data_IF_427253371212
#
_entry.id   IF_427253371212
#
_cell.length_a   1.000
_cell.length_b   1.000
_cell.length_c   1.000
_cell.angle_alpha   90.00
_cell.angle_beta   90.00
_cell.angle_gamma   90.00
#
_symmetry.space_group_name_H-M   'P 1'
#
loop_
_entity.id
_entity.type
_entity.pdbx_description
1 polymer ?
#
# COMPACT_ATOMS: atom_id res chain seq x y z
N UNK A 1 -42.02 -22.62 -4.56
CA UNK A 1 -40.28 -23.36 -4.35
C UNK A 1 -39.51 -22.15 -4.86
N UNK A 2 -39.25 -21.32 -4.23
CA UNK A 2 -38.84 -20.17 -4.16
C UNK A 2 -37.57 -20.42 -2.93
N UNK A 3 -36.43 -19.79 -4.12
CA UNK A 3 -34.76 -20.29 -3.45
C UNK A 3 -34.50 -18.63 -3.83
N UNK A 4 -34.46 -17.35 -2.87
CA UNK A 4 -33.76 -16.51 -3.04
C UNK A 4 -32.12 -16.60 -2.65
N UNK A 5 -32.31 -15.87 -4.10
CA UNK A 5 -30.73 -15.63 -4.48
C UNK A 5 -30.49 -13.90 -4.12
N UNK A 6 -30.82 -13.59 -2.77
CA UNK A 6 -30.32 -12.12 -2.02
C UNK A 6 -28.98 -12.23 -1.37
N UNK A 7 -27.70 -12.68 -1.54
CA UNK A 7 -26.57 -12.29 -0.72
C UNK A 7 -25.81 -11.02 -1.09
N UNK A 8 -25.99 -9.92 -0.18
CA UNK A 8 -24.88 -9.61 0.57
C UNK A 8 -23.96 -8.82 -1.02
N UNK A 9 -24.53 -7.98 -1.75
CA UNK A 9 -23.54 -6.72 -1.77
C UNK A 9 -23.24 -6.01 -0.15
N UNK A 10 -22.38 -6.39 0.26
CA UNK A 10 -21.90 -6.05 1.91
C UNK A 10 -20.26 -5.85 1.55
N UNK A 11 -20.39 -4.73 0.87
CA UNK A 11 -19.30 -3.83 0.43
C UNK A 11 -19.50 -2.21 0.26
N UNK A 12 -19.85 -1.70 2.12
CA UNK A 12 -19.32 -0.41 1.68
C UNK A 12 -19.50 -0.02 3.75
N UNK A 13 -18.87 -0.43 3.90
CA UNK A 13 -18.68 0.28 5.60
C UNK A 13 -16.43 0.11 6.02
N UNK A 14 -15.93 0.56 4.93
CA UNK A 14 -14.29 0.70 5.43
C UNK A 14 -13.96 1.99 4.49
N UNK A 15 -14.65 2.91 4.62
CA UNK A 15 -14.41 4.42 4.26
C UNK A 15 -13.72 5.15 5.43
N UNK A 16 -12.48 4.33 5.81
CA UNK A 16 -11.89 5.32 6.49
C UNK A 16 -10.44 5.58 5.83
N UNK A 17 -10.27 5.07 4.27
CA UNK A 17 -9.14 5.30 3.44
C UNK A 17 -8.62 6.59 3.03
N UNK A 18 -7.71 7.15 3.34
CA UNK A 18 -7.40 9.07 2.98
C UNK A 18 -7.75 9.05 1.38
N UNK A 19 -7.89 9.98 1.21
CA UNK A 19 -8.35 10.30 -0.12
C UNK A 19 -7.58 9.86 -1.39
N UNK A 20 -5.77 9.99 -0.73
CA UNK A 20 -4.84 9.32 -1.45
C UNK A 20 -4.96 7.73 -1.81
N UNK A 21 -4.95 6.99 -0.84
CA UNK A 21 -5.03 5.96 -1.07
C UNK A 21 -5.99 5.43 -1.94
N UNK A 22 -7.31 5.73 -1.80
CA UNK A 22 -8.84 6.22 -2.71
C UNK A 22 -7.95 6.06 -4.66
N UNK A 23 -7.21 7.52 -4.40
CA UNK A 23 -6.60 7.67 -6.01
C UNK A 23 -5.43 6.37 -6.35
N UNK A 24 -4.79 6.01 -5.37
CA UNK A 24 -3.72 5.11 -5.54
C UNK A 24 -4.24 3.98 -5.96
N UNK A 25 -4.93 3.24 -5.39
CA UNK A 25 -6.03 1.91 -5.46
C UNK A 25 -6.72 2.09 -7.10
N UNK A 26 -7.32 3.20 -7.30
CA UNK A 26 -8.03 3.41 -8.30
C UNK A 26 -6.65 3.32 -9.24
N UNK A 27 -5.85 3.72 -9.74
CA UNK A 27 -4.80 3.69 -10.58
C UNK A 27 -4.24 2.45 -10.68
N UNK A 28 -3.92 1.57 -9.46
CA UNK A 28 -3.68 0.10 -8.98
C UNK A 28 -4.58 -0.82 -9.63
N UNK A 29 -5.99 -0.59 -10.06
CA UNK A 29 -7.23 -1.11 -10.30
C UNK A 29 -6.77 -1.07 -12.42
N UNK A 30 -7.01 0.28 -12.16
CA UNK A 30 -6.59 0.39 -13.52
C UNK A 30 -5.68 0.19 -14.67
N UNK A 31 -4.37 -0.16 -14.27
CA UNK A 31 -3.32 -0.95 -14.18
C UNK A 31 -3.55 -2.61 -14.59
N UNK A 32 -4.55 -3.40 -13.69
CA UNK A 32 -4.30 -4.49 -13.69
C UNK A 32 -5.60 -4.93 -15.23
N UNK A 33 -6.63 -3.92 -14.90
CA UNK A 33 -7.11 -4.00 -16.08
C UNK A 33 -6.47 -3.41 -17.49
N UNK A 34 -5.59 -2.72 -17.51
CA UNK A 34 -4.33 -2.54 -19.19
C UNK A 34 -3.69 -3.56 -19.16
N UNK A 35 -3.44 -4.27 -17.63
CA UNK A 35 -2.63 -5.71 -18.00
C UNK A 35 -3.64 -6.90 -18.41
N UNK A 36 -4.50 -7.61 -18.16
CA UNK A 36 -5.38 -8.26 -18.52
C UNK A 36 -5.70 -7.84 -20.31
N UNK A 37 -6.43 -6.76 -20.11
CA UNK A 37 -6.09 -6.19 -21.63
C UNK A 37 -5.29 -6.79 -23.12
N UNK A 38 -4.11 -6.49 -22.24
CA UNK A 38 -2.27 -6.41 -23.13
C UNK A 38 -2.57 -7.79 -23.29
N UNK A 39 -2.68 -8.64 -22.34
CA UNK A 39 -2.30 -9.59 -22.01
C UNK A 39 -3.40 -10.81 -23.25
N UNK A 40 -4.61 -10.39 -22.65
CA UNK A 40 -5.78 -10.75 -23.88
C UNK A 40 -5.62 -10.88 -25.82
N UNK A 41 -5.39 -9.75 -25.68
CA UNK A 41 -4.48 -9.33 -26.98
C UNK A 41 -3.03 -10.30 -27.78
N UNK A 42 -2.35 -10.23 -26.52
CA UNK A 42 -1.11 -10.81 -27.04
C UNK A 42 -1.64 -12.24 -27.34
N UNK A 43 -2.31 -13.19 -26.56
CA UNK A 43 -2.80 -14.51 -26.18
C UNK A 43 -3.49 -14.60 -27.74
N UNK A 44 -4.32 -14.07 -28.24
CA UNK A 44 -5.64 -14.09 -29.68
C UNK A 44 -4.37 -13.76 -30.56
N UNK A 45 -3.43 -12.79 -30.64
CA UNK A 45 -2.92 -11.98 -31.39
C UNK A 45 -1.80 -13.70 -31.95
N UNK A 46 -1.47 -14.01 -31.15
CA UNK A 46 -0.52 -15.82 -30.93
C UNK A 46 -1.30 -16.81 -31.77
N UNK A 47 -2.65 -16.90 -31.52
CA UNK A 47 -3.27 -17.77 -31.29
C UNK A 47 -4.19 -17.78 -33.02
N UNK A 48 -4.77 -16.48 -33.19
CA UNK A 48 -5.54 -16.63 -34.24
C UNK A 48 -4.51 -16.11 -35.61
N UNK A 49 -3.22 -15.32 -35.67
CA UNK A 49 -2.10 -14.61 -36.41
C UNK A 49 -1.11 -15.06 -36.58
N UNK A 50 -0.83 -16.16 -35.64
CA UNK A 50 0.67 -17.08 -35.10
C UNK A 50 1.84 -15.73 -35.32
N UNK A 51 1.36 -14.52 -34.96
CA UNK A 51 2.27 -13.72 -34.92
C UNK A 51 2.31 -12.66 -33.09
N UNK A 52 3.66 -12.59 -32.59
CA UNK A 52 3.64 -12.43 -31.28
C UNK A 52 4.07 -10.58 -31.50
N UNK A 53 3.23 -9.57 -30.75
CA UNK A 53 3.75 -8.50 -30.35
C UNK A 53 5.26 -8.18 -30.34
N UNK A 54 5.80 -8.63 -29.06
CA UNK A 54 6.83 -8.42 -28.41
C UNK A 54 7.06 -7.72 -27.87
N UNK A 55 5.82 -7.48 -27.17
CA UNK A 55 5.77 -5.98 -26.61
C UNK A 55 5.34 -6.25 -24.88
N UNK A 56 4.32 -7.05 -25.26
CA UNK A 56 3.26 -7.33 -24.02
C UNK A 56 3.78 -7.61 -22.77
N UNK A 57 4.98 -8.33 -22.89
CA UNK A 57 6.02 -9.39 -22.08
C UNK A 57 6.74 -7.83 -21.22
N UNK A 58 7.07 -6.65 -21.73
CA UNK A 58 7.20 -5.20 -21.23
C UNK A 58 6.47 -4.31 -20.79
N UNK A 59 5.48 -4.54 -21.51
CA UNK A 59 4.49 -3.37 -20.61
C UNK A 59 3.88 -4.14 -19.83
N UNK A 60 3.67 -5.24 -19.86
CA UNK A 60 2.74 -6.20 -18.49
C UNK A 60 3.84 -6.35 -17.60
N UNK A 61 5.16 -5.99 -17.69
CA UNK A 61 5.79 -6.01 -16.12
C UNK A 61 6.13 -4.37 -15.79
N UNK A 62 5.53 -3.41 -16.67
CA UNK A 62 5.58 -2.06 -16.33
C UNK A 62 3.99 -1.99 -15.59
N UNK A 63 2.79 -2.16 -16.20
CA UNK A 63 1.47 -2.69 -14.98
C UNK A 63 1.58 -2.91 -14.24
N UNK A 64 2.60 -4.50 -14.35
CA UNK A 64 2.57 -5.40 -12.86
C UNK A 64 3.50 -4.72 -11.89
N UNK A 65 4.51 -3.46 -12.40
CA UNK A 65 5.08 -3.10 -11.17
C UNK A 65 3.43 -1.79 -10.58
N UNK A 66 3.25 -0.95 -11.84
CA UNK A 66 2.29 -0.26 -11.00
C UNK A 66 1.24 -0.96 -9.79
N UNK A 67 0.70 -1.91 -10.75
CA UNK A 67 0.15 -2.63 -9.35
C UNK A 67 0.49 -3.29 -7.99
N UNK A 68 1.83 -3.47 -8.27
CA UNK A 68 2.77 -3.79 -6.98
C UNK A 68 2.47 -2.68 -6.31
N UNK A 69 3.40 -1.70 -6.39
CA UNK A 69 3.45 -0.37 -5.63
C UNK A 69 2.55 0.33 -5.24
N UNK A 70 1.44 0.84 -6.24
CA UNK A 70 0.10 1.58 -5.65
C UNK A 70 -0.81 0.91 -5.33
N UNK A 71 -0.89 -0.45 -4.94
CA UNK A 71 -1.54 -1.26 -3.80
C UNK A 71 -1.17 -0.93 -2.64
N UNK A 72 -0.05 -0.97 -2.20
CA UNK A 72 0.91 -0.98 -0.64
C UNK A 72 -0.15 -0.35 -0.08
N UNK A 73 -0.05 1.34 -0.47
CA UNK A 73 -1.11 1.74 0.99
C UNK A 73 -2.47 1.46 1.27
N UNK A 74 -2.84 0.87 0.57
CA UNK A 74 -4.25 0.38 0.48
C UNK A 74 -4.38 -0.86 1.40
N UNK A 75 -3.50 -2.11 0.74
CA UNK A 75 -2.89 -3.31 1.67
C UNK A 75 -2.70 -3.28 3.09
N UNK A 76 -1.60 -1.96 3.24
CA UNK A 76 -1.47 -1.96 4.63
C UNK A 76 -2.83 -1.10 5.61
N UNK A 77 -3.63 -0.43 4.93
CA UNK A 77 -4.82 -0.26 5.84
C UNK A 77 -6.09 -1.11 5.87
N UNK A 78 -5.57 -2.31 4.60
CA UNK A 78 -6.62 -3.47 5.01
C UNK A 78 -5.64 -4.23 6.22
N UNK A 79 -5.04 -4.06 6.95
CA UNK A 79 -3.99 -4.66 7.87
C UNK A 79 -4.09 -6.17 7.41
N UNK A 80 -3.79 -6.34 6.15
CA UNK A 80 -3.38 -7.68 5.41
C UNK A 80 -2.37 -7.98 6.13
N UNK A 81 -1.32 -7.51 6.63
CA UNK A 81 -0.06 -7.93 7.00
C UNK A 81 -0.49 -8.43 8.52
N UNK A 82 -1.19 -9.50 8.74
CA UNK A 82 -1.43 -10.25 9.72
C UNK A 82 -0.41 -10.80 11.00
N UNK A 83 1.21 -10.46 10.46
CA UNK A 83 2.36 -11.33 11.52
C UNK A 83 2.30 -11.26 12.65
N UNK A 84 1.68 -10.12 13.35
CA UNK A 84 2.17 -9.89 14.89
C UNK A 84 1.05 -10.05 15.45
N UNK A 85 -0.02 -10.58 15.10
CA UNK A 85 -1.35 -11.14 16.18
C UNK A 85 -0.82 -12.09 17.47
N UNK A 86 -0.04 -13.38 16.45
CA UNK A 86 0.29 -14.15 17.69
C UNK A 86 1.41 -13.75 18.74
N UNK A 87 2.20 -12.52 18.59
CA UNK A 87 3.22 -11.89 19.83
C UNK A 87 2.44 -10.78 20.60
N UNK A 88 1.55 -10.54 19.95
CA UNK A 88 0.48 -9.63 20.69
C UNK A 88 -0.61 -10.37 21.49
N UNK A 89 -1.16 -11.47 20.83
CA UNK A 89 -1.65 -12.01 21.89
C UNK A 89 -1.67 -12.79 23.49
N UNK A 90 0.04 -12.93 23.59
CA UNK A 90 0.75 -13.09 24.77
C UNK A 90 0.74 -11.68 25.48
N UNK A 91 0.92 -10.51 25.09
CA UNK A 91 1.46 -8.98 25.47
C UNK A 91 0.29 -8.58 26.37
N UNK A 92 0.47 -8.25 27.57
CA UNK A 92 -0.04 -6.97 28.41
C UNK A 92 -1.00 -5.86 27.52
N UNK A 93 -2.25 -5.50 27.91
CA UNK A 93 -2.78 -4.21 27.08
C UNK A 93 -1.64 -2.52 26.50
N UNK A 94 -0.97 -2.74 27.81
CA UNK A 94 -0.09 -1.79 27.54
C UNK A 94 1.50 -2.31 26.54
N UNK A 95 2.10 -3.37 26.71
CA UNK A 95 3.23 -3.47 25.51
C UNK A 95 2.64 -3.65 24.51
N UNK A 96 1.43 -4.19 24.41
CA UNK A 96 1.08 -4.48 22.84
C UNK A 96 0.84 -2.89 22.24
N UNK A 97 0.81 -1.64 22.97
CA UNK A 97 0.31 -0.46 22.23
C UNK A 97 1.72 0.07 22.06
N UNK A 98 2.86 0.36 22.89
CA UNK A 98 4.04 0.19 22.94
C UNK A 98 5.01 -0.49 21.55
N UNK A 99 4.24 -2.09 21.65
CA UNK A 99 5.10 -2.57 20.65
C UNK A 99 4.56 -2.28 19.00
N UNK A 100 3.13 -1.86 18.97
CA UNK A 100 2.63 -1.21 17.76
C UNK A 100 3.35 -0.11 17.30
N UNK A 101 3.48 0.82 18.21
CA UNK A 101 4.59 2.28 17.99
C UNK A 101 5.73 2.00 17.25
N UNK A 102 6.34 1.24 17.99
CA UNK A 102 7.61 0.71 17.50
C UNK A 102 7.56 -0.04 15.79
N UNK A 103 6.71 -1.39 15.88
CA UNK A 103 6.85 -1.59 14.55
C UNK A 103 6.14 -0.63 13.28
N UNK A 104 5.33 0.45 13.79
CA UNK A 104 5.02 1.48 12.80
C UNK A 104 6.29 1.88 12.36
N UNK A 105 7.07 2.68 13.38
CA UNK A 105 8.20 3.34 12.95
C UNK A 105 9.61 2.62 12.52
N UNK A 106 9.65 1.16 12.42
CA UNK A 106 10.29 0.32 11.96
C UNK A 106 9.58 0.50 10.33
N UNK A 107 8.54 -0.22 10.39
CA UNK A 107 8.10 -0.17 8.91
C UNK A 107 7.97 1.07 8.45
N UNK A 108 7.96 2.49 9.01
CA UNK A 108 8.26 4.01 8.36
C UNK A 108 9.63 3.88 7.38
N UNK A 109 10.49 3.49 8.78
CA UNK A 109 11.62 3.78 8.87
C UNK A 109 12.39 3.12 7.06
N UNK A 110 12.13 1.75 7.08
CA UNK A 110 12.06 0.92 5.85
C UNK A 110 11.41 2.06 4.72
N UNK A 111 10.05 1.99 4.72
CA UNK A 111 9.62 2.69 3.67
C UNK A 111 10.03 3.69 3.48
N UNK A 112 10.86 4.83 4.18
CA UNK A 112 11.20 6.44 3.68
C UNK A 112 12.48 5.85 3.00
N UNK A 113 13.36 4.93 3.66
CA UNK A 113 14.57 3.73 2.70
C UNK A 113 14.63 3.85 1.35
N UNK A 114 13.34 2.81 1.03
CA UNK A 114 12.89 2.62 0.00
C UNK A 114 12.94 3.69 -1.09
N UNK A 115 11.93 4.82 -0.51
CA UNK A 115 11.20 5.95 -1.62
C UNK A 115 12.56 6.46 -1.79
N UNK A 116 13.84 6.93 -0.72
CA UNK A 116 14.90 7.27 -1.03
C UNK A 116 15.86 6.80 -2.53
N UNK A 117 16.12 5.55 -2.42
CA UNK A 117 16.38 5.06 -2.99
C UNK A 117 15.99 4.44 -4.10
N UNK A 118 14.60 4.32 -4.61
CA UNK A 118 13.94 4.39 -5.46
C UNK A 118 13.79 5.62 -6.68
N UNK A 119 14.16 6.65 -5.33
CA UNK A 119 13.84 8.49 -6.05
C UNK A 119 15.35 8.24 -6.76
N UNK A 120 16.48 7.78 -5.82
CA UNK A 120 17.84 7.86 -6.81
C UNK A 120 17.79 7.56 -7.88
N UNK A 121 17.09 5.82 -8.15
CA UNK A 121 17.31 4.95 -9.18
C UNK A 121 16.61 5.41 -10.45
N UNK A 122 15.47 6.48 -10.09
CA UNK A 122 14.85 7.51 -11.14
C UNK A 122 15.82 8.21 -11.79
N UNK A 123 16.06 9.29 -10.45
CA UNK A 123 17.03 10.19 -11.22
C UNK A 123 18.40 9.53 -12.10
N UNK A 124 18.69 8.48 -11.65
CA UNK A 124 19.95 7.86 -12.91
C UNK A 124 19.35 7.77 -13.78
N UNK A 125 18.29 6.87 -13.83
CA UNK A 125 17.77 6.54 -15.12
C UNK A 125 17.51 7.70 -16.46
N UNK A 126 16.63 8.97 -15.46
CA UNK A 126 16.57 10.21 -16.34
C UNK A 126 17.78 10.79 -16.74
N UNK A 127 18.75 10.78 -15.35
CA UNK A 127 20.16 11.40 -16.57
C UNK A 127 21.16 10.35 -17.26
N UNK A 128 20.67 8.87 -17.59
CA UNK A 128 21.54 8.22 -17.90
C UNK A 128 21.09 8.15 -19.40
N UNK A 129 19.82 8.26 -19.05
CA UNK A 129 19.09 8.17 -20.74
C UNK A 129 18.71 6.44 -20.85
N UNK A 130 18.45 5.68 -19.49
CA UNK A 130 18.48 4.36 -19.38
C UNK A 130 17.02 4.15 -20.16
N UNK A 131 17.04 2.80 -21.54
CA UNK A 131 16.00 2.61 -21.93
C UNK A 131 16.02 0.84 -21.43
N UNK A 132 14.81 0.64 -21.66
CA UNK A 132 14.71 -0.66 -21.86
C UNK A 132 15.77 -1.80 -22.55
N UNK A 133 15.91 -2.74 -22.13
CA UNK A 133 16.92 -3.34 -22.97
C UNK A 133 16.09 -4.46 -24.24
N UNK A 134 14.72 -4.51 -24.33
CA UNK A 134 13.84 -4.74 -25.24
C UNK A 134 13.26 -3.70 -26.36
N UNK A 135 13.30 -4.21 -27.20
CA UNK A 135 13.62 -3.06 -28.73
C UNK A 135 12.87 -2.36 -28.84
N UNK A 136 11.90 -1.81 -28.23
CA UNK A 136 10.87 -0.46 -27.88
C UNK A 136 11.58 0.78 -27.34
N UNK A 137 12.90 0.42 -26.65
CA UNK A 137 13.57 1.89 -26.10
C UNK A 137 12.88 2.31 -24.87
N UNK A 138 11.19 1.75 -24.48
CA UNK A 138 10.81 2.11 -23.19
C UNK A 138 11.78 3.03 -22.31
N UNK A 139 11.50 4.21 -21.62
CA UNK A 139 12.28 5.39 -20.60
C UNK A 139 11.95 4.06 -19.33
N UNK A 140 12.88 3.94 -18.92
CA UNK A 140 12.89 2.97 -17.54
C UNK A 140 12.45 3.89 -16.10
N UNK A 141 12.34 5.73 -16.67
CA UNK A 141 11.82 6.66 -15.27
C UNK A 141 10.32 6.28 -14.98
N UNK A 142 9.91 5.81 -15.95
CA UNK A 142 8.56 5.53 -15.89
C UNK A 142 8.04 4.57 -15.24
N UNK A 143 7.78 3.43 -15.25
CA UNK A 143 7.67 2.04 -14.05
C UNK A 143 8.35 2.69 -12.90
N UNK A 144 9.72 3.23 -12.41
CA UNK A 144 10.26 3.45 -11.50
C UNK A 144 9.73 5.02 -10.95
N UNK A 145 9.09 5.80 -11.65
CA UNK A 145 8.30 7.21 -10.74
C UNK A 145 6.79 6.55 -10.21
N UNK A 146 6.31 5.38 -10.76
CA UNK A 146 5.17 4.80 -10.26
C UNK A 146 5.71 4.01 -8.94
N UNK A 147 7.06 3.10 -8.86
CA UNK A 147 7.30 2.68 -8.11
C UNK A 147 7.43 3.74 -6.48
N UNK A 148 8.05 5.19 -7.16
CA UNK A 148 8.63 5.79 -6.20
C UNK A 148 6.87 6.23 -5.51
N UNK A 149 5.88 6.75 -6.28
CA UNK A 149 4.83 7.08 -5.98
C UNK A 149 3.69 6.04 -5.26
N UNK A 150 3.60 4.60 -5.34
CA UNK A 150 3.40 3.97 -4.53
C UNK A 150 4.08 3.44 -2.87
N UNK A 151 5.16 3.97 -2.52
CA UNK A 151 5.83 4.12 -2.09
C UNK A 151 6.01 5.20 -0.87
N UNK A 152 5.58 6.18 -1.38
CA UNK A 152 5.45 7.24 -0.60
C UNK A 152 4.16 7.68 -0.02
N UNK A 153 3.00 6.91 -0.92
CA UNK A 153 1.95 6.68 -0.43
C UNK A 153 1.63 5.48 0.82
N UNK A 154 2.41 4.72 0.63
CA UNK A 154 2.67 4.04 2.10
C UNK A 154 3.22 4.77 3.22
N UNK A 155 4.42 5.16 2.77
CA UNK A 155 5.25 6.18 4.10
C UNK A 155 4.41 7.15 4.65
N UNK A 156 3.52 7.67 3.65
CA UNK A 156 2.10 9.08 4.35
C UNK A 156 1.18 7.88 4.72
N UNK A 157 0.50 6.59 4.25
CA UNK A 157 -0.36 5.85 5.68
C UNK A 157 0.47 5.34 7.15
N UNK A 158 1.54 5.19 6.87
CA UNK A 158 2.34 4.51 8.02
C UNK A 158 2.53 5.72 9.02
N UNK A 159 2.26 6.89 8.69
CA UNK A 159 2.69 8.30 9.60
C UNK A 159 1.40 8.39 9.75
N UNK A 160 0.35 8.41 9.15
CA UNK A 160 -0.87 8.62 9.60
C UNK A 160 -1.41 7.66 10.76
N UNK A 161 -1.02 6.15 10.67
CA UNK A 161 -1.54 5.49 11.62
C UNK A 161 -0.71 5.45 13.21
N UNK A 162 0.92 5.88 12.36
CA UNK A 162 1.79 6.26 13.58
C UNK A 162 1.43 7.59 14.79
N UNK A 163 0.86 8.49 14.05
CA UNK A 163 0.44 9.74 14.72
C UNK A 163 -0.80 9.22 15.47
N UNK A 164 -1.94 8.18 15.22
CA UNK A 164 -3.45 8.11 15.71
C UNK A 164 -2.70 6.61 17.38
N UNK A 165 -1.67 6.16 16.53
CA UNK A 165 -1.00 5.24 17.72
C UNK A 165 -0.63 6.41 18.75
N UNK A 166 0.29 7.07 18.65
CA UNK A 166 1.05 7.74 19.70
C UNK A 166 -0.28 8.92 19.97
N UNK A 167 -1.14 9.45 19.35
CA UNK A 167 -2.32 10.08 20.35
C UNK A 167 -3.18 9.34 21.58
N UNK A 168 -3.34 8.23 20.84
CA UNK A 168 -3.76 6.84 21.61
C UNK A 168 -3.23 6.96 23.09
N UNK A 169 -2.09 6.49 22.79
CA UNK A 169 -0.89 6.48 24.14
C UNK A 169 -0.84 7.85 24.96
N UNK A 170 -1.07 9.28 24.39
CA UNK A 170 -0.78 10.33 24.99
C UNK A 170 -1.64 10.21 25.71
N UNK A 171 -3.35 10.12 25.50
CA UNK A 171 -4.57 9.92 25.95
C UNK A 171 -5.09 9.13 27.18
N UNK A 172 -4.25 7.63 27.06
CA UNK A 172 -4.29 6.75 27.81
C UNK A 172 -3.16 7.11 29.30
N UNK A 173 -1.68 7.85 28.63
CA UNK A 173 -1.44 8.21 30.03
C UNK A 173 -1.90 9.84 31.06
N UNK A 174 -2.36 10.27 30.03
CA UNK A 174 -2.95 11.01 31.29
C UNK A 174 -4.30 11.03 32.23
N UNK A 175 -4.97 10.08 31.49
CA UNK A 175 -6.31 9.48 32.39
C UNK A 175 -5.97 8.89 33.90
N UNK A 176 -4.52 8.06 33.31
CA UNK A 176 -4.07 7.52 34.70
C UNK A 176 -3.30 8.48 35.20
N UNK A 177 -3.10 9.97 35.14
CA UNK A 177 -2.61 10.62 35.92
C UNK A 177 -3.19 11.66 36.72
N UNK A 178 -4.46 11.44 36.92
CA UNK A 178 -5.79 12.22 37.37
C UNK A 178 -6.38 11.08 38.51
N UNK A 179 -6.07 10.17 38.90
CA UNK A 179 -6.94 8.88 40.26
C UNK A 179 -6.95 10.22 41.31
N UNK A 180 -6.09 11.31 41.71
CA UNK A 180 -6.01 12.13 42.61
C UNK A 180 -7.01 13.39 42.99
N UNK A 181 -7.48 13.83 41.44
CA UNK A 181 -8.46 14.96 41.67
C UNK A 181 -9.75 14.79 42.16
N UNK A 182 -9.87 13.62 42.32
CA UNK A 182 -11.41 13.13 43.33
C UNK A 182 -11.25 12.62 44.37
N UNK A 183 -10.19 12.70 44.91
CA UNK A 183 -10.23 12.58 46.53
C UNK A 183 -9.88 13.73 47.53
N UNK A 184 -9.58 14.89 47.02
CA UNK A 184 -9.61 15.90 47.73
C UNK A 184 -11.23 17.01 47.76
N UNK A 185 -11.82 16.68 47.60
CA UNK A 185 -13.50 17.28 47.68
C UNK A 185 -14.48 15.88 48.40
N UNK A 186 -14.02 15.64 49.34
CA UNK A 186 -15.18 15.10 50.30
C UNK A 186 -14.64 15.98 52.11
N UNK A 187 -15.77 16.94 52.36
CA UNK A 187 -15.24 17.68 53.60
C UNK A 187 -16.14 16.99 54.84
#
# INVERSE_FOLDING_TARGET
MAHHESATTGGSSRDGGGRVERVLLQLASLSLWAMMTVTLVEIVARGVFHASLGIADEIGGYLLVALAFLSLPACHAGRVFHQVEFVLARLAPRQRLAFGVVFDLLCLACAAALVWQCARLVLNSVRSGEVSQNGLDIPLWIPQTLMVLGLAGLAWALVRTGVHGARLLRAGRRAQRDPQSGAEVAP
#
